data_IF_144139290671
#
_entry.id   IF_144139290671
#
_cell.length_a   1.000
_cell.length_b   1.000
_cell.length_c   1.000
_cell.angle_alpha   90.00
_cell.angle_beta   90.00
_cell.angle_gamma   90.00
#
_symmetry.space_group_name_H-M   'P 1'
#
loop_
_entity.id
_entity.type
_entity.pdbx_description
1 polymer ?
#
# COMPACT_ATOMS: atom_id res chain seq x y z
N UNK A 1 -24.59 -34.81 25.88
CA UNK A 1 -26.79 -34.01 25.03
C UNK A 1 -25.80 -32.56 24.35
N UNK A 2 -26.00 -32.83 23.18
CA UNK A 2 -26.49 -31.93 22.08
C UNK A 2 -26.05 -30.11 22.27
N UNK A 3 -24.89 -29.46 21.59
CA UNK A 3 -24.94 -29.49 19.87
C UNK A 3 -23.87 -28.92 19.75
N UNK A 4 -23.23 -29.43 18.72
CA UNK A 4 -22.37 -28.44 18.13
C UNK A 4 -22.96 -28.09 16.75
N UNK A 5 -22.53 -26.70 16.41
CA UNK A 5 -22.71 -26.09 15.04
C UNK A 5 -21.95 -25.65 14.52
N UNK A 6 -21.56 -25.94 13.61
CA UNK A 6 -20.93 -25.61 12.47
C UNK A 6 -20.56 -24.12 12.21
N UNK A 7 -19.83 -22.56 11.88
CA UNK A 7 -19.28 -22.30 10.72
C UNK A 7 -18.41 -22.54 10.09
N UNK A 8 -18.83 -22.85 8.67
CA UNK A 8 -18.23 -22.87 7.16
C UNK A 8 -17.91 -22.02 7.00
N UNK A 9 -16.50 -21.29 6.98
CA UNK A 9 -15.97 -20.21 5.83
C UNK A 9 -15.75 -20.30 4.35
N UNK A 10 -16.79 -20.41 3.59
CA UNK A 10 -16.22 -20.27 2.10
C UNK A 10 -14.94 -19.58 1.81
N UNK A 11 -14.12 -20.49 1.83
CA UNK A 11 -12.69 -20.13 1.48
C UNK A 11 -12.75 -20.59 -0.51
N UNK A 12 -12.79 -19.54 -1.59
CA UNK A 12 -12.94 -19.95 -2.79
C UNK A 12 -10.87 -20.66 -3.05
N UNK A 13 -11.83 -21.76 -3.28
CA UNK A 13 -10.65 -23.20 -4.34
C UNK A 13 -9.89 -22.75 -5.53
N UNK A 14 -8.89 -22.14 -6.28
CA UNK A 14 -8.39 -22.92 -6.99
C UNK A 14 -7.56 -23.97 -6.76
N UNK A 15 -7.86 -25.39 -7.46
CA UNK A 15 -8.29 -26.47 -7.21
C UNK A 15 -7.01 -26.86 -8.22
N UNK A 16 -6.08 -27.57 -6.77
CA UNK A 16 -5.51 -29.03 -7.22
C UNK A 16 -6.47 -30.10 -6.79
N UNK A 17 -6.61 -30.94 -8.11
CA UNK A 17 -7.22 -31.85 -8.23
C UNK A 17 -6.45 -33.53 -8.23
N UNK A 18 -6.05 -33.77 -7.28
CA UNK A 18 -5.06 -34.68 -6.63
C UNK A 18 -6.43 -35.97 -6.64
N UNK A 19 -6.63 -36.58 -7.79
CA UNK A 19 -6.72 -37.76 -7.87
C UNK A 19 -6.08 -38.76 -7.23
N UNK A 20 -6.11 -39.21 -6.02
CA UNK A 20 -6.18 -40.42 -5.30
C UNK A 20 -6.38 -41.17 -6.00
N UNK A 21 -6.52 -42.73 -7.08
CA UNK A 21 -7.22 -43.54 -7.45
C UNK A 21 -6.24 -44.64 -7.05
N UNK A 22 -7.35 -45.42 -5.50
CA UNK A 22 -6.88 -46.51 -5.38
C UNK A 22 -6.81 -47.84 -6.08
N UNK A 23 -5.71 -48.58 -6.51
CA UNK A 23 -5.29 -49.45 -7.34
C UNK A 23 -6.45 -50.51 -6.93
N UNK A 24 -7.36 -50.89 -7.60
CA UNK A 24 -7.42 -52.98 -7.54
C UNK A 24 -6.78 -53.45 -8.80
N UNK A 25 -5.65 -54.35 -8.39
CA UNK A 25 -4.95 -55.26 -9.34
C UNK A 25 -5.83 -56.10 -9.63
N UNK A 26 -6.33 -55.96 -11.23
CA UNK A 26 -6.69 -57.00 -12.07
C UNK A 26 -5.69 -57.34 -12.96
N UNK A 27 -4.68 -58.41 -12.74
CA UNK A 27 -3.84 -58.59 -14.08
C UNK A 27 -4.91 -58.86 -15.10
N UNK A 28 -4.55 -57.70 -16.10
CA UNK A 28 -4.83 -58.66 -17.92
C UNK A 28 -3.69 -57.63 -18.53
N UNK A 29 -3.02 -58.33 -19.31
CA UNK A 29 -2.05 -58.14 -20.20
C UNK A 29 -2.45 -56.94 -21.44
N UNK A 30 -2.72 -55.85 -20.72
CA UNK A 30 -3.08 -54.81 -21.45
C UNK A 30 -1.54 -54.16 -22.42
N UNK A 31 -1.12 -53.60 -23.26
CA UNK A 31 -0.18 -53.06 -23.55
C UNK A 31 0.23 -51.80 -22.55
N UNK A 32 1.47 -51.48 -21.90
CA UNK A 32 1.73 -50.79 -21.85
C UNK A 32 1.39 -49.46 -22.25
N UNK A 33 0.47 -48.85 -21.84
CA UNK A 33 0.28 -47.30 -22.75
C UNK A 33 1.52 -46.41 -22.17
N UNK A 34 2.90 -45.99 -22.70
CA UNK A 34 3.61 -45.21 -21.92
C UNK A 34 3.21 -44.11 -21.42
N UNK A 35 3.36 -44.15 -20.58
CA UNK A 35 3.50 -42.38 -19.20
C UNK A 35 4.26 -41.50 -20.25
N UNK A 36 3.20 -40.29 -21.04
CA UNK A 36 3.37 -39.06 -21.29
C UNK A 36 4.14 -38.71 -20.38
N UNK A 37 5.22 -38.43 -20.36
CA UNK A 37 6.21 -37.14 -19.83
C UNK A 37 6.27 -35.81 -20.82
N UNK A 38 5.98 -34.82 -19.90
CA UNK A 38 6.31 -33.42 -20.93
C UNK A 38 6.15 -32.34 -19.70
N UNK A 39 7.51 -31.48 -19.51
CA UNK A 39 7.19 -30.04 -19.11
C UNK A 39 8.87 -29.45 -19.43
N UNK A 40 9.01 -28.29 -18.92
CA UNK A 40 9.63 -27.03 -18.54
C UNK A 40 10.63 -26.93 -17.11
N UNK A 41 12.23 -27.26 -16.84
CA UNK A 41 12.38 -27.25 -15.96
C UNK A 41 11.89 -26.49 -15.08
N UNK A 42 12.15 -25.35 -15.81
CA UNK A 42 11.33 -23.61 -15.10
C UNK A 42 10.60 -23.11 -16.43
N UNK A 43 9.58 -22.63 -15.50
CA UNK A 43 8.30 -22.25 -16.48
C UNK A 43 8.51 -20.81 -16.38
N UNK A 44 9.13 -20.32 -15.64
CA UNK A 44 8.61 -18.59 -15.67
C UNK A 44 10.14 -17.87 -15.35
N UNK A 45 10.40 -17.18 -16.57
CA UNK A 45 11.28 -16.32 -16.43
C UNK A 45 11.30 -14.69 -16.47
N UNK A 46 11.87 -13.62 -15.84
CA UNK A 46 11.88 -12.69 -16.05
C UNK A 46 13.11 -11.38 -16.09
N UNK A 47 12.92 -10.90 -17.56
CA UNK A 47 14.31 -10.73 -17.92
C UNK A 47 14.55 -8.71 -18.08
N UNK A 48 15.87 -8.61 -18.69
CA UNK A 48 15.64 -7.22 -18.43
C UNK A 48 14.86 -6.25 -19.75
N UNK A 49 15.07 -4.84 -20.01
CA UNK A 49 14.42 -4.42 -21.06
C UNK A 49 15.27 -4.65 -22.57
N UNK A 50 16.73 -4.80 -22.01
CA UNK A 50 17.77 -5.06 -23.16
C UNK A 50 17.33 -6.03 -23.87
N UNK A 51 17.72 -6.38 -25.29
CA UNK A 51 17.41 -7.64 -26.10
C UNK A 51 18.44 -8.86 -25.27
N UNK A 52 18.22 -9.94 -25.52
CA UNK A 52 18.69 -11.00 -25.27
C UNK A 52 18.36 -12.46 -25.35
N UNK A 53 18.59 -13.51 -24.63
CA UNK A 53 17.81 -14.73 -24.91
C UNK A 53 17.91 -15.46 -23.73
N UNK A 54 16.86 -16.24 -23.30
CA UNK A 54 16.57 -17.26 -22.00
C UNK A 54 16.93 -18.78 -22.75
N UNK A 55 17.74 -19.33 -22.04
CA UNK A 55 17.57 -20.74 -22.44
C UNK A 55 17.13 -21.68 -21.44
N UNK A 56 15.94 -22.51 -22.44
CA UNK A 56 14.47 -23.47 -21.50
C UNK A 56 14.85 -24.89 -21.83
N UNK A 57 15.05 -25.72 -20.80
CA UNK A 57 15.36 -27.27 -20.62
C UNK A 57 14.23 -27.57 -20.45
N UNK A 58 13.69 -28.29 -21.64
CA UNK A 58 12.58 -29.03 -21.31
C UNK A 58 13.10 -30.89 -20.98
N UNK A 59 11.94 -31.37 -20.37
CA UNK A 59 12.10 -32.92 -20.34
C UNK A 59 11.13 -33.66 -21.10
N UNK A 60 11.18 -34.50 -22.00
CA UNK A 60 10.25 -35.19 -23.02
C UNK A 60 10.33 -36.48 -23.39
N UNK A 61 9.85 -37.33 -22.70
CA UNK A 61 9.62 -38.58 -23.41
C UNK A 61 8.96 -38.83 -24.90
N UNK A 62 8.45 -38.10 -25.47
CA UNK A 62 8.42 -38.26 -27.25
C UNK A 62 8.49 -36.73 -27.56
N UNK A 63 8.38 -36.41 -29.05
CA UNK A 63 8.61 -35.33 -29.49
C UNK A 63 7.64 -34.05 -29.20
N UNK A 64 7.79 -33.35 -29.13
CA UNK A 64 7.24 -31.40 -28.43
C UNK A 64 7.13 -30.66 -29.87
N UNK A 65 6.15 -29.95 -29.66
CA UNK A 65 5.59 -28.57 -30.92
C UNK A 65 5.95 -27.28 -29.95
N UNK A 66 7.10 -26.30 -30.34
CA UNK A 66 6.95 -25.24 -29.89
C UNK A 66 5.76 -24.03 -30.74
N UNK A 67 5.66 -23.32 -29.95
CA UNK A 67 4.08 -22.10 -30.43
C UNK A 67 4.04 -21.29 -29.22
N UNK A 68 4.63 -19.63 -29.75
CA UNK A 68 3.49 -18.93 -29.40
C UNK A 68 2.50 -19.32 -28.73
N UNK A 69 1.65 -18.42 -27.55
CA UNK A 69 0.13 -18.35 -27.25
C UNK A 69 -0.63 -17.30 -27.53
N UNK A 70 0.64 -15.89 -28.02
CA UNK A 70 0.33 -14.81 -28.62
C UNK A 70 0.63 -14.09 -29.05
N UNK A 71 0.61 -13.01 -29.13
CA UNK A 71 1.79 -12.09 -30.35
C UNK A 71 3.13 -12.03 -29.91
N UNK A 72 3.28 -12.52 -28.75
CA UNK A 72 5.00 -13.02 -28.63
C UNK A 72 5.66 -12.71 -29.57
N UNK A 73 5.47 -13.41 -31.01
CA UNK A 73 6.09 -13.49 -31.77
C UNK A 73 6.57 -12.18 -32.83
N UNK A 74 6.33 -11.27 -32.33
CA UNK A 74 6.53 -9.91 -32.77
C UNK A 74 7.39 -9.22 -32.30
N UNK A 75 8.43 -9.85 -31.18
CA UNK A 75 8.97 -9.05 -30.09
C UNK A 75 10.25 -10.45 -29.66
N UNK A 76 9.85 -11.74 -29.87
CA UNK A 76 10.30 -12.59 -29.68
C UNK A 76 10.53 -13.58 -30.59
N UNK A 77 11.48 -14.77 -30.70
CA UNK A 77 11.83 -15.69 -31.79
C UNK A 77 12.13 -17.03 -30.83
N UNK A 78 11.62 -17.93 -31.33
CA UNK A 78 11.82 -19.75 -30.96
C UNK A 78 12.76 -19.93 -31.80
N UNK A 79 14.16 -20.33 -31.07
CA UNK A 79 15.38 -20.97 -31.85
C UNK A 79 14.80 -22.26 -32.52
N UNK A 80 13.63 -22.67 -31.97
CA UNK A 80 13.20 -24.30 -32.18
C UNK A 80 11.70 -24.27 -32.65
N UNK A 81 11.09 -25.04 -33.22
CA UNK A 81 9.67 -25.33 -33.59
C UNK A 81 9.24 -26.24 -33.22
N UNK A 82 10.29 -27.55 -33.12
CA UNK A 82 9.89 -28.52 -32.46
C UNK A 82 11.27 -29.73 -31.66
N UNK A 83 11.01 -29.88 -30.83
CA UNK A 83 12.05 -30.80 -30.26
C UNK A 83 12.13 -32.50 -29.94
N UNK A 84 13.10 -33.04 -30.41
CA UNK A 84 12.26 -34.59 -30.73
C UNK A 84 12.11 -35.39 -29.72
N UNK A 85 13.04 -34.84 -28.35
CA UNK A 85 12.74 -35.62 -26.71
C UNK A 85 13.15 -34.73 -26.06
N UNK A 86 14.19 -35.36 -25.25
CA UNK A 86 14.34 -34.38 -23.92
C UNK A 86 15.51 -32.97 -24.88
N UNK A 87 15.55 -31.92 -24.56
CA UNK A 87 15.89 -30.62 -24.97
C UNK A 87 16.04 -29.80 -24.66
N UNK A 88 16.80 -28.46 -24.99
CA UNK A 88 17.18 -27.46 -24.67
C UNK A 88 16.31 -26.27 -26.32
N UNK A 89 15.70 -25.57 -26.06
CA UNK A 89 15.61 -24.12 -26.53
C UNK A 89 16.13 -23.05 -26.18
N UNK A 90 16.19 -21.95 -26.76
CA UNK A 90 16.15 -20.61 -26.36
C UNK A 90 14.61 -19.77 -27.20
N UNK A 91 14.26 -18.59 -26.65
CA UNK A 91 13.85 -17.50 -26.71
C UNK A 91 14.37 -16.53 -27.06
N UNK A 92 14.78 -16.08 -28.25
CA UNK A 92 15.28 -14.76 -27.76
C UNK A 92 14.30 -13.36 -28.20
N UNK A 93 14.61 -12.03 -27.37
CA UNK A 93 14.08 -11.03 -27.43
C UNK A 93 14.37 -9.92 -27.93
N UNK A 94 13.92 -9.08 -28.36
CA UNK A 94 14.23 -7.44 -28.67
C UNK A 94 14.07 -6.64 -27.89
N UNK A 95 14.77 -5.57 -27.70
CA UNK A 95 14.77 -4.61 -26.62
C UNK A 95 13.27 -3.84 -26.74
N UNK A 96 13.49 -3.67 -25.39
CA UNK A 96 11.82 -2.97 -25.18
C UNK A 96 11.90 -1.46 -24.34
N UNK A 97 11.61 -0.65 -25.64
CA UNK A 97 11.45 0.96 -24.81
C UNK A 97 10.27 1.35 -24.14
N UNK A 98 8.96 0.29 -24.30
CA UNK A 98 8.26 0.68 -23.68
C UNK A 98 7.91 0.16 -22.36
N UNK A 99 6.84 -0.22 -21.98
CA UNK A 99 5.98 -0.77 -20.79
C UNK A 99 6.33 -2.39 -20.77
N UNK A 100 6.41 -2.81 -19.58
CA UNK A 100 6.68 -4.16 -19.60
C UNK A 100 5.71 -4.84 -20.41
N UNK A 101 6.52 -6.14 -20.85
CA UNK A 101 5.56 -6.87 -21.80
C UNK A 101 5.81 -8.39 -21.44
N UNK A 102 5.12 -9.20 -21.76
CA UNK A 102 5.24 -10.66 -21.30
C UNK A 102 4.28 -11.39 -22.77
N UNK A 103 5.13 -12.57 -23.23
CA UNK A 103 4.53 -13.73 -23.82
C UNK A 103 4.77 -15.10 -23.05
N UNK A 104 4.13 -16.07 -23.60
CA UNK A 104 3.23 -17.66 -23.47
C UNK A 104 3.85 -18.79 -24.59
N UNK A 105 4.99 -19.56 -24.20
CA UNK A 105 5.26 -20.34 -25.04
C UNK A 105 4.99 -21.79 -24.82
N UNK A 106 3.95 -22.37 -25.62
CA UNK A 106 3.00 -23.62 -25.34
C UNK A 106 3.80 -25.10 -25.67
N UNK A 107 4.57 -25.73 -24.82
CA UNK A 107 5.34 -26.71 -25.29
C UNK A 107 4.06 -27.50 -25.25
N UNK A 108 3.60 -28.38 -26.46
CA UNK A 108 2.62 -29.74 -26.62
C UNK A 108 3.62 -30.95 -27.24
N UNK A 109 2.81 -31.83 -26.47
CA UNK A 109 3.28 -33.42 -27.10
C UNK A 109 2.76 -33.56 -28.59
N UNK A 110 3.72 -33.96 -29.36
CA UNK A 110 3.05 -34.36 -30.88
C UNK A 110 1.78 -34.41 -31.06
N UNK A 111 1.61 -35.54 -30.29
CA UNK A 111 0.17 -36.27 -30.30
C UNK A 111 -1.16 -35.32 -29.41
N UNK A 112 -0.58 -33.92 -28.64
CA UNK A 112 -1.57 -33.27 -28.88
C UNK A 112 -2.01 -33.51 -26.88
N UNK A 113 -1.56 -34.41 -26.43
CA UNK A 113 -2.27 -35.31 -25.38
C UNK A 113 -2.02 -34.55 -23.93
N UNK A 114 -0.17 -33.75 -23.79
CA UNK A 114 0.43 -33.43 -22.73
C UNK A 114 0.72 -31.78 -23.31
N UNK A 115 0.67 -30.78 -22.64
CA UNK A 115 1.28 -29.93 -22.72
C UNK A 115 1.83 -28.61 -21.50
N UNK A 116 2.63 -28.17 -21.54
CA UNK A 116 3.36 -27.34 -20.52
C UNK A 116 3.13 -25.66 -21.30
N UNK A 117 3.39 -24.63 -20.40
CA UNK A 117 3.33 -23.37 -20.74
C UNK A 117 4.59 -22.67 -20.36
N UNK A 118 5.58 -22.18 -20.80
CA UNK A 118 6.74 -20.99 -20.39
C UNK A 118 6.24 -19.76 -20.49
N UNK A 119 6.20 -18.92 -19.37
CA UNK A 119 6.10 -17.46 -19.40
C UNK A 119 7.18 -16.50 -19.73
N UNK A 120 7.56 -16.00 -20.46
CA UNK A 120 8.71 -14.57 -20.64
C UNK A 120 8.03 -13.19 -20.07
N UNK A 121 8.52 -12.92 -18.97
CA UNK A 121 7.94 -11.43 -18.51
C UNK A 121 8.93 -10.75 -18.73
N UNK A 122 8.99 -9.60 -19.80
CA UNK A 122 10.25 -8.62 -19.82
C UNK A 122 9.89 -7.63 -19.36
N UNK A 123 10.90 -6.93 -19.04
CA UNK A 123 10.53 -5.26 -18.27
C UNK A 123 10.60 -4.28 -19.50
N UNK A 124 9.89 -3.10 -18.68
CA UNK A 124 10.30 -2.25 -19.65
C UNK A 124 11.35 -0.96 -19.43
N UNK A 125 11.58 -0.50 -20.71
CA UNK A 125 12.56 0.73 -20.40
C UNK A 125 11.61 1.99 -19.56
N UNK A 126 10.38 2.09 -19.91
CA UNK A 126 9.32 2.44 -18.94
C UNK A 126 9.01 1.97 -18.07
N UNK A 127 8.43 2.90 -17.14
CA UNK A 127 7.77 1.85 -15.49
C UNK A 127 6.35 2.77 -15.96
N UNK A 128 5.13 2.29 -15.86
CA UNK A 128 3.97 2.96 -15.95
C UNK A 128 4.00 3.45 -14.70
N UNK A 129 3.35 4.65 -14.32
CA UNK A 129 3.26 5.75 -13.42
C UNK A 129 1.95 6.44 -12.95
N UNK A 130 0.99 6.41 -12.22
CA UNK A 130 -0.57 7.04 -11.55
C UNK A 130 -0.08 7.71 -10.31
N UNK A 131 -0.52 9.13 -10.41
CA UNK A 131 -0.20 9.43 -8.91
C UNK A 131 -1.51 10.71 -8.82
N UNK A 132 -1.97 10.37 -7.87
CA UNK A 132 -2.86 12.27 -7.84
C UNK A 132 -2.33 13.14 -7.03
N UNK A 133 -2.08 14.50 -7.55
CA UNK A 133 -1.12 15.72 -6.84
C UNK A 133 -2.25 16.54 -6.06
N UNK A 134 -1.30 16.22 -4.77
CA UNK A 134 -1.96 16.86 -3.01
C UNK A 134 -2.99 15.51 -2.94
N UNK A 135 -2.49 14.54 -3.19
CA UNK A 135 -2.89 13.04 -2.57
C UNK A 135 -4.02 12.62 -3.19
N UNK A 136 -4.63 11.76 -1.97
CA UNK A 136 -5.78 10.43 -2.31
C UNK A 136 -7.19 11.09 -1.82
N UNK A 137 -7.07 12.07 -1.62
CA UNK A 137 -8.51 12.83 -0.80
C UNK A 137 -8.71 13.84 -1.39
N UNK A 138 -10.24 14.46 -1.91
CA UNK A 138 -10.84 15.51 -2.08
C UNK A 138 -11.88 16.04 -1.74
N UNK A 139 -12.33 17.14 -1.22
CA UNK A 139 -13.78 17.59 -1.05
C UNK A 139 -14.57 18.34 -2.12
N UNK A 140 -15.83 17.89 -1.91
CA UNK A 140 -16.48 19.20 -2.31
C UNK A 140 -17.76 19.25 -1.57
N UNK A 141 -18.40 20.64 -1.87
CA UNK A 141 -19.60 21.49 -1.62
C UNK A 141 -21.08 20.21 -1.80
N UNK A 142 -21.76 20.48 -0.60
CA UNK A 142 -22.84 19.51 -0.11
C UNK A 142 -23.90 20.13 -0.65
N UNK A 143 -24.10 21.43 -0.34
CA UNK A 143 -25.15 22.71 -0.86
C UNK A 143 -25.96 22.53 -2.32
N UNK A 144 -24.83 22.16 -3.14
CA UNK A 144 -25.22 21.74 -4.67
C UNK A 144 -24.38 21.11 -5.03
N UNK A 145 -24.95 20.31 -6.24
CA UNK A 145 -24.16 19.51 -7.03
C UNK A 145 -23.24 20.24 -8.25
N UNK A 146 -22.35 19.87 -8.51
CA UNK A 146 -21.28 20.37 -9.63
C UNK A 146 -20.29 19.87 -10.24
N UNK A 147 -19.31 20.59 -10.39
CA UNK A 147 -17.95 19.61 -11.57
C UNK A 147 -16.98 19.71 -10.54
N UNK A 148 -15.90 18.82 -10.21
CA UNK A 148 -14.64 18.49 -9.47
C UNK A 148 -13.79 18.02 -10.75
N UNK A 149 -11.96 19.06 -10.67
CA UNK A 149 -11.22 18.15 -11.04
C UNK A 149 -9.96 18.28 -9.93
N UNK A 150 -9.08 17.14 -10.15
CA UNK A 150 -8.20 17.07 -9.53
C UNK A 150 -6.97 16.76 -10.65
N UNK A 151 -5.53 17.15 -9.86
CA UNK A 151 -4.45 16.97 -10.79
C UNK A 151 -4.58 15.26 -10.91
N UNK A 152 -3.96 15.16 -12.07
CA UNK A 152 -3.69 13.42 -12.02
C UNK A 152 -2.29 13.49 -13.19
N UNK A 153 -1.08 12.74 -12.41
CA UNK A 153 -0.04 12.73 -13.28
C UNK A 153 0.04 11.30 -13.65
N UNK A 154 -0.12 10.67 -15.05
CA UNK A 154 0.12 9.58 -15.84
C UNK A 154 1.35 9.50 -16.73
N UNK A 155 1.56 8.25 -17.51
CA UNK A 155 2.46 7.95 -18.52
C UNK A 155 1.43 7.29 -19.19
N UNK A 156 0.60 6.46 -18.44
CA UNK A 156 -0.46 5.56 -19.55
C UNK A 156 -1.09 6.23 -20.39
N UNK A 157 -1.78 6.03 -21.50
CA UNK A 157 -2.88 6.50 -22.41
C UNK A 157 -4.34 6.27 -21.78
N UNK A 158 -5.12 7.24 -21.66
CA UNK A 158 -6.41 7.35 -21.08
C UNK A 158 -7.07 6.22 -21.16
N UNK A 159 -7.24 5.36 -22.73
CA UNK A 159 -8.27 4.41 -22.88
C UNK A 159 -7.46 2.71 -22.76
N UNK A 160 -6.45 2.95 -21.20
CA UNK A 160 -6.08 1.73 -20.88
C UNK A 160 -6.55 2.09 -19.34
N UNK A 161 -7.26 2.85 -19.22
CA UNK A 161 -7.36 3.27 -17.52
C UNK A 161 -8.75 2.76 -17.28
N UNK A 162 -8.91 1.92 -16.14
CA UNK A 162 -10.74 1.95 -16.10
C UNK A 162 -10.89 2.71 -14.66
N UNK A 163 -12.14 3.21 -14.56
CA UNK A 163 -12.71 3.70 -13.31
C UNK A 163 -13.69 3.18 -12.79
N UNK A 164 -13.73 2.79 -11.47
CA UNK A 164 -14.79 2.06 -10.83
C UNK A 164 -14.94 2.99 -9.49
N UNK A 165 -16.35 3.19 -9.07
CA UNK A 165 -16.27 4.00 -7.65
C UNK A 165 -17.53 2.88 -6.51
N UNK A 166 -17.10 3.18 -5.57
CA UNK A 166 -17.53 2.49 -4.09
C UNK A 166 -18.01 3.90 -3.55
N UNK A 167 -19.52 3.68 -3.41
CA UNK A 167 -20.04 4.12 -2.43
C UNK A 167 -19.98 4.01 -0.77
N UNK A 168 -19.69 5.04 0.31
CA UNK A 168 -19.56 4.09 1.71
C UNK A 168 -21.50 4.14 2.21
N UNK A 169 -21.95 2.83 1.90
CA UNK A 169 -23.27 2.96 2.26
C UNK A 169 -23.51 2.46 4.06
N UNK A 170 -24.32 2.97 4.32
CA UNK A 170 -24.96 2.50 5.62
C UNK A 170 -25.84 1.40 5.44
N UNK A 171 -26.76 0.94 6.21
CA UNK A 171 -27.79 -0.19 5.60
C UNK A 171 -28.56 -0.31 4.57
N UNK A 172 -28.68 0.79 3.75
CA UNK A 172 -28.94 0.42 2.51
C UNK A 172 -28.38 0.63 1.05
N UNK A 173 -28.62 0.39 -0.20
CA UNK A 173 -27.97 0.23 -1.20
C UNK A 173 -27.56 2.17 -1.47
N UNK A 174 -26.32 2.25 -1.64
CA UNK A 174 -25.86 3.51 -1.42
C UNK A 174 -26.36 4.16 -2.45
N UNK A 175 -26.59 5.70 -2.44
CA UNK A 175 -26.89 6.48 -3.74
C UNK A 175 -26.02 6.60 -4.80
N UNK A 176 -26.03 6.37 -6.13
CA UNK A 176 -24.89 6.78 -6.57
C UNK A 176 -24.82 8.34 -6.72
N UNK A 177 -23.74 9.24 -6.09
CA UNK A 177 -23.97 10.52 -6.45
C UNK A 177 -22.57 11.54 -7.30
N UNK A 178 -21.53 10.46 -7.73
CA UNK A 178 -20.48 10.83 -8.80
C UNK A 178 -21.08 10.26 -9.86
N UNK A 179 -20.12 11.20 -10.87
CA UNK A 179 -21.01 10.84 -12.68
C UNK A 179 -19.84 11.34 -13.53
N UNK A 180 -19.82 11.25 -14.96
CA UNK A 180 -19.42 11.85 -15.75
C UNK A 180 -17.56 11.59 -15.08
N UNK A 181 -17.04 10.62 -15.21
CA UNK A 181 -15.86 10.49 -14.17
C UNK A 181 -14.74 9.89 -15.43
N UNK A 182 -13.97 10.91 -16.12
CA UNK A 182 -13.00 10.72 -16.86
C UNK A 182 -11.87 11.78 -16.55
N UNK A 183 -10.61 10.82 -17.88
CA UNK A 183 -9.18 11.50 -17.68
C UNK A 183 -9.50 12.48 -18.45
N UNK A 184 -8.69 13.87 -18.54
CA UNK A 184 -8.83 15.09 -19.42
C UNK A 184 -7.37 14.69 -19.59
N UNK A 185 -6.75 14.38 -20.69
CA UNK A 185 -5.03 15.17 -21.67
C UNK A 185 -5.08 16.03 -21.68
N UNK A 186 -4.74 17.22 -20.46
CA UNK A 186 -4.06 18.66 -21.03
C UNK A 186 -3.17 18.85 -22.16
N UNK A 187 -2.25 17.93 -22.36
CA UNK A 187 -1.09 18.24 -23.82
C UNK A 187 -0.18 18.36 -23.39
N UNK A 188 0.15 20.18 -23.30
CA UNK A 188 1.32 20.84 -22.27
C UNK A 188 0.86 21.18 -20.83
N UNK A 189 -0.26 20.74 -20.20
CA UNK A 189 -0.92 20.95 -18.69
C UNK A 189 -0.47 19.52 -18.46
N UNK A 190 -0.85 19.69 -17.25
CA UNK A 190 -1.06 18.36 -16.21
C UNK A 190 -2.37 17.97 -16.51
N UNK A 191 -2.47 16.45 -16.37
CA UNK A 191 -3.84 16.21 -16.97
C UNK A 191 -4.58 15.73 -15.85
N UNK A 192 -6.12 15.84 -15.83
CA UNK A 192 -6.96 16.10 -14.59
C UNK A 192 -8.06 14.93 -14.82
N UNK A 193 -8.20 14.65 -13.88
CA UNK A 193 -9.23 13.96 -13.28
C UNK A 193 -10.51 14.40 -12.93
N UNK A 194 -11.89 14.30 -13.51
CA UNK A 194 -12.31 15.15 -13.69
C UNK A 194 -14.00 14.16 -13.35
N UNK A 195 -14.77 14.81 -12.39
CA UNK A 195 -16.09 14.24 -12.44
C UNK A 195 -17.08 15.07 -11.85
N UNK A 196 -18.59 15.20 -12.05
CA UNK A 196 -19.79 15.22 -12.12
C UNK A 196 -20.23 14.97 -9.97
N UNK A 197 -20.64 15.45 -9.55
CA UNK A 197 -21.35 15.19 -8.48
C UNK A 197 -22.75 16.26 -7.93
N UNK A 198 -23.93 15.20 -7.32
CA UNK A 198 -25.02 15.42 -6.99
C UNK A 198 -25.28 16.22 -5.46
N UNK A 199 -26.19 17.16 -5.21
CA UNK A 199 -26.13 17.65 -4.01
C UNK A 199 -25.95 16.64 -2.87
N UNK A 200 -25.69 16.77 -1.77
CA UNK A 200 -26.11 16.34 -0.37
C UNK A 200 -27.24 17.12 0.01
N UNK A 201 -28.09 16.28 0.41
CA UNK A 201 -29.43 16.73 1.04
C UNK A 201 -29.28 15.98 2.47
N UNK A 202 -28.70 16.05 3.07
CA UNK A 202 -28.87 15.14 4.24
C UNK A 202 -27.61 16.32 5.29
N UNK A 203 -27.78 16.25 6.61
CA UNK A 203 -26.76 16.54 7.82
C UNK A 203 -25.83 16.11 8.09
N UNK A 204 -25.31 14.75 7.03
CA UNK A 204 -24.37 13.98 7.13
C UNK A 204 -23.53 14.09 6.04
N UNK A 205 -21.92 13.74 5.70
CA UNK A 205 -20.81 13.65 5.02
C UNK A 205 -21.42 12.33 4.08
N UNK A 206 -21.20 12.57 3.09
CA UNK A 206 -20.87 10.88 2.19
C UNK A 206 -19.61 10.49 1.59
N UNK A 207 -19.38 10.07 1.79
CA UNK A 207 -17.77 9.73 0.87
C UNK A 207 -17.83 8.65 -0.29
N UNK A 208 -16.80 8.34 -0.95
CA UNK A 208 -16.81 8.08 -2.46
C UNK A 208 -15.43 7.41 -2.53
N UNK A 209 -15.27 6.15 -2.65
CA UNK A 209 -13.89 6.21 -3.34
C UNK A 209 -13.84 5.40 -4.74
N UNK A 210 -13.32 6.49 -5.39
CA UNK A 210 -13.03 6.03 -7.00
C UNK A 210 -11.79 5.18 -7.19
N UNK A 211 -11.34 4.08 -8.09
CA UNK A 211 -10.28 3.25 -8.05
C UNK A 211 -10.17 3.78 -10.13
N UNK A 212 -8.89 3.54 -9.96
CA UNK A 212 -8.40 3.86 -11.00
C UNK A 212 -7.68 2.97 -11.44
N UNK A 213 -7.82 1.85 -11.90
CA UNK A 213 -6.97 0.36 -12.42
C UNK A 213 -6.49 0.50 -13.95
N UNK A 214 -5.25 -0.06 -13.62
CA UNK A 214 -4.49 -0.36 -15.27
C UNK A 214 -4.06 -1.66 -15.22
N UNK A 215 -4.00 -2.24 -16.10
CA UNK A 215 -3.51 -4.09 -16.36
C UNK A 215 -2.26 -3.68 -16.89
N UNK A 216 -1.48 -4.42 -16.55
CA UNK A 216 0.07 -4.21 -16.97
C UNK A 216 0.57 -5.11 -18.05
N UNK A 217 1.09 -5.10 -18.92
CA UNK A 217 1.47 -5.86 -19.71
C UNK A 217 2.52 -7.29 -19.20
N UNK A 218 2.21 -7.54 -18.00
CA UNK A 218 2.19 -9.00 -16.98
C UNK A 218 0.87 -9.39 -16.92
N UNK A 219 0.22 -9.19 -16.96
CA UNK A 219 -1.36 -8.94 -16.67
C UNK A 219 -1.72 -8.84 -15.05
N UNK A 220 -0.67 -7.96 -14.61
CA UNK A 220 -1.02 -7.41 -13.43
C UNK A 220 -1.93 -6.10 -12.97
N UNK A 221 -2.77 -5.92 -12.18
CA UNK A 221 -3.58 -4.74 -11.90
C UNK A 221 -2.87 -4.18 -11.07
N UNK A 222 -2.70 -2.79 -11.38
CA UNK A 222 -1.73 -2.14 -10.35
C UNK A 222 -3.50 -0.78 -10.17
N UNK A 223 -3.24 -0.09 -8.89
CA UNK A 223 -4.70 0.42 -8.56
C UNK A 223 -4.40 1.60 -7.72
N UNK A 224 -4.60 2.52 -8.32
CA UNK A 224 -4.81 4.15 -7.19
C UNK A 224 -6.56 3.89 -7.06
N UNK A 225 -6.37 5.03 -5.85
CA UNK A 225 -7.72 5.23 -5.05
C UNK A 225 -7.69 6.71 -4.79
N UNK A 226 -8.77 7.37 -5.16
CA UNK A 226 -8.82 8.71 -4.69
C UNK A 226 -10.58 8.42 -3.79
N UNK A 227 -10.33 9.07 -2.67
CA UNK A 227 -11.16 9.35 -1.81
C UNK A 227 -11.91 10.76 -1.88
N UNK A 228 -13.67 10.75 -2.81
CA UNK A 228 -14.04 12.16 -2.31
C UNK A 228 -14.89 12.03 -1.24
N UNK A 229 -15.09 13.39 -0.51
CA UNK A 229 -15.68 13.73 0.76
C UNK A 229 -16.45 14.46 0.03
N UNK A 230 -18.11 14.35 0.27
CA UNK A 230 -18.99 15.24 0.00
C UNK A 230 -19.41 16.14 1.45
N UNK A 231 -19.81 17.52 2.16
CA UNK A 231 -20.23 17.76 2.90
C UNK A 231 -21.25 17.89 2.90
N UNK A 232 -22.32 17.99 4.29
CA UNK A 232 -23.66 17.83 4.64
C UNK A 232 -24.04 19.42 3.94
N UNK A 233 -25.74 19.11 3.81
CA UNK A 233 -26.47 20.28 2.91
C UNK A 233 -25.71 21.76 3.61
N UNK A 234 -25.43 21.68 4.29
CA UNK A 234 -25.02 23.27 4.98
C UNK A 234 -23.21 22.88 4.37
N UNK A 235 -23.19 22.27 3.81
CA UNK A 235 -21.66 22.79 3.50
C UNK A 235 -20.31 22.73 4.62
N UNK A 236 -21.20 21.67 5.61
CA UNK A 236 -19.90 21.15 6.93
C UNK A 236 -19.16 20.41 6.95
N UNK A 237 -18.19 20.38 7.10
CA UNK A 237 -16.86 19.07 7.29
C UNK A 237 -16.63 18.35 8.53
N UNK A 238 -17.03 19.43 9.41
CA UNK A 238 -16.68 18.90 10.74
C UNK A 238 -16.67 19.99 11.31
N UNK A 239 -16.17 19.58 12.81
CA UNK A 239 -16.13 20.51 13.73
C UNK A 239 -14.56 20.36 14.54
N UNK A 240 -13.77 21.63 14.10
CA UNK A 240 -12.75 21.15 14.60
C UNK A 240 -13.00 21.39 16.25
N UNK A 241 -11.70 20.26 16.53
CA UNK A 241 -11.59 19.60 17.83
C UNK A 241 -9.80 20.81 18.02
N UNK A 242 -9.39 20.92 19.24
CA UNK A 242 -8.03 20.62 19.70
C UNK A 242 -7.61 19.87 20.45
N UNK A 243 -6.17 19.64 20.21
CA UNK A 243 -5.18 18.80 20.83
C UNK A 243 -5.51 18.70 22.32
N UNK A 244 -5.84 20.32 22.75
CA UNK A 244 -5.96 19.53 24.28
C UNK A 244 -7.48 19.17 24.82
N UNK A 245 -8.55 19.21 23.86
CA UNK A 245 -9.77 19.26 23.96
C UNK A 245 -9.88 17.36 23.41
N UNK A 246 -9.33 16.77 22.76
CA UNK A 246 -9.23 15.78 22.33
C UNK A 246 -8.15 14.74 23.19
N UNK A 247 -7.53 15.00 23.86
CA UNK A 247 -6.38 14.61 25.14
C UNK A 247 -7.51 14.48 26.29
N UNK A 248 -8.41 15.01 26.59
CA UNK A 248 -9.49 15.30 28.03
C UNK A 248 -10.78 14.23 27.68
N UNK A 249 -10.90 14.41 25.88
CA UNK A 249 -11.69 13.03 25.58
C UNK A 249 -11.56 11.67 25.46
N UNK A 250 -10.53 11.77 24.91
CA UNK A 250 -9.78 10.66 25.33
C UNK A 250 -9.52 9.40 26.46
N UNK A 251 -9.81 10.07 27.67
CA UNK A 251 -9.92 10.20 28.89
C UNK A 251 -11.35 8.98 29.69
N UNK A 252 -12.32 9.39 28.33
CA UNK A 252 -13.52 8.62 28.64
C UNK A 252 -14.05 8.14 27.41
N UNK A 253 -13.98 8.70 26.35
CA UNK A 253 -14.26 8.19 24.26
C UNK A 253 -13.02 7.58 23.94
N UNK A 254 -13.75 5.91 24.04
CA UNK A 254 -13.07 5.24 23.04
C UNK A 254 -12.94 4.91 21.78
N UNK A 255 -14.11 5.74 21.34
CA UNK A 255 -14.68 5.39 19.88
C UNK A 255 -15.05 6.98 19.58
N UNK A 256 -14.52 7.55 18.43
CA UNK A 256 -15.21 8.68 17.79
C UNK A 256 -16.46 8.75 17.10
N UNK A 257 -17.81 9.07 17.46
CA UNK A 257 -18.77 8.76 16.75
C UNK A 257 -19.49 10.72 16.45
N UNK A 258 -18.54 11.51 16.86
CA UNK A 258 -18.72 13.14 15.80
C UNK A 258 -17.60 13.19 14.93
N UNK A 259 -17.91 13.90 14.34
CA UNK A 259 -17.23 14.63 13.22
C UNK A 259 -16.01 15.70 13.32
N UNK A 260 -15.64 14.86 14.36
CA UNK A 260 -14.14 16.01 14.39
C UNK A 260 -13.12 16.17 13.71
N UNK A 261 -12.41 17.92 13.46
CA UNK A 261 -11.35 17.98 12.32
C UNK A 261 -10.15 18.39 13.45
N UNK A 262 -9.44 16.95 13.49
CA UNK A 262 -8.22 17.50 14.56
C UNK A 262 -6.53 17.82 13.25
N UNK A 263 -6.09 19.51 13.24
CA UNK A 263 -5.59 19.93 12.69
C UNK A 263 -4.02 20.20 12.89
N UNK A 264 -3.04 19.60 12.67
CA UNK A 264 -1.20 19.31 13.17
C UNK A 264 -0.73 19.23 12.15
N UNK A 265 0.56 18.77 12.22
CA UNK A 265 1.73 18.75 12.22
C UNK A 265 2.20 17.70 11.85
N UNK A 266 2.83 17.02 11.14
CA UNK A 266 3.73 15.65 11.03
C UNK A 266 5.17 15.44 11.62
N UNK A 267 5.33 15.12 12.62
CA UNK A 267 6.70 15.38 13.60
C UNK A 267 7.57 14.15 13.12
N UNK A 268 7.11 13.03 12.87
CA UNK A 268 7.54 11.99 12.74
C UNK A 268 6.76 10.86 11.75
N UNK A 269 7.17 10.21 10.64
CA UNK A 269 6.82 9.50 9.81
C UNK A 269 7.60 8.35 9.80
N UNK A 270 6.88 7.40 8.71
CA UNK A 270 7.82 5.93 8.51
C UNK A 270 8.87 5.98 8.25
N UNK A 271 9.72 6.83 7.62
CA UNK A 271 11.55 7.34 7.19
C UNK A 271 12.12 7.67 8.78
N UNK A 272 11.10 7.87 10.06
CA UNK A 272 11.94 8.15 10.67
C UNK A 272 12.48 7.34 11.37
N UNK A 273 11.57 5.97 11.69
CA UNK A 273 12.23 4.57 12.02
C UNK A 273 12.06 5.30 13.67
N UNK A 274 11.15 6.21 14.23
CA UNK A 274 10.47 5.99 15.79
C UNK A 274 10.00 4.99 16.33
N UNK A 275 9.21 3.99 15.94
CA UNK A 275 8.24 2.89 16.47
C UNK A 275 9.12 1.78 16.15
N UNK A 276 10.33 1.73 16.24
CA UNK A 276 10.78 0.52 16.27
C UNK A 276 11.03 -0.35 17.36
N UNK A 277 10.43 -1.47 17.28
CA UNK A 277 10.70 -2.57 18.78
C UNK A 277 12.17 -3.64 18.35
N UNK A 278 12.65 -3.53 19.84
CA UNK A 278 13.56 -4.74 19.94
C UNK A 278 13.15 -5.89 20.90
N UNK A 279 12.52 -6.63 20.84
CA UNK A 279 11.92 -7.94 22.42
C UNK A 279 13.20 -8.25 22.38
N UNK A 280 13.89 -8.50 21.94
CA UNK A 280 15.17 -9.39 22.04
C UNK A 280 16.86 -8.46 22.56
N UNK A 281 16.97 -8.02 23.54
CA UNK A 281 18.03 -6.99 23.22
C UNK A 281 19.23 -7.05 23.31
N UNK A 282 19.49 -8.76 23.00
CA UNK A 282 21.01 -9.58 22.66
C UNK A 282 20.54 -9.79 21.32
N UNK A 283 19.22 -9.53 20.40
CA UNK A 283 19.74 -9.36 18.95
C UNK A 283 19.98 -7.97 18.53
N UNK A 284 21.07 -8.64 17.44
CA UNK A 284 21.17 -6.88 16.92
C UNK A 284 19.95 -6.07 15.90
N UNK A 285 18.59 -6.84 15.86
CA UNK A 285 17.66 -6.78 15.04
C UNK A 285 16.66 -5.77 15.28
N UNK A 286 16.35 -4.84 14.82
CA UNK A 286 15.31 -3.76 15.66
C UNK A 286 14.25 -3.86 14.24
N UNK A 287 12.68 -4.32 14.56
CA UNK A 287 11.44 -4.59 13.69
C UNK A 287 10.95 -3.47 14.26
N UNK A 288 10.92 -2.87 12.48
CA UNK A 288 10.59 -1.51 12.03
C UNK A 288 9.19 -1.86 11.64
N UNK A 289 8.15 -2.55 11.38
CA UNK A 289 7.35 -2.80 10.94
C UNK A 289 6.12 -2.04 11.27
N UNK A 290 6.45 -1.69 13.35
CA UNK A 290 5.44 -0.53 13.61
C UNK A 290 5.49 0.94 13.08
N UNK A 291 6.49 1.26 12.05
CA UNK A 291 6.46 2.41 11.97
C UNK A 291 5.95 2.30 10.61
N UNK A 292 5.43 1.30 9.23
CA UNK A 292 5.15 1.79 8.63
C UNK A 292 3.30 1.92 8.60
N UNK A 293 2.82 1.75 9.87
CA UNK A 293 1.32 2.62 10.47
C UNK A 293 1.72 3.15 11.07
N UNK A 294 2.66 4.03 11.49
CA UNK A 294 2.81 4.97 12.76
C UNK A 294 3.48 6.24 12.51
N UNK A 295 2.86 7.19 12.69
CA UNK A 295 3.47 8.80 12.44
C UNK A 295 2.96 9.54 13.76
N UNK A 296 4.02 10.52 14.00
CA UNK A 296 3.12 11.73 15.41
C UNK A 296 3.40 13.13 14.85
N UNK A 297 2.05 13.11 15.33
CA UNK A 297 1.27 14.37 14.83
C UNK A 297 1.02 15.38 16.12
N UNK A 298 1.81 16.57 15.65
CA UNK A 298 2.06 17.89 16.89
C UNK A 298 1.22 18.85 16.71
N UNK A 299 0.42 19.65 17.82
CA UNK A 299 -0.55 20.28 17.59
C UNK A 299 0.31 21.61 17.03
N UNK A 300 -0.70 23.05 16.41
CA UNK A 300 0.32 23.99 15.74
C UNK A 300 0.77 24.79 16.38
N UNK A 301 0.45 24.69 18.12
CA UNK A 301 1.24 25.64 18.83
C UNK A 301 2.38 25.38 19.58
N UNK A 302 2.74 23.23 18.91
CA UNK A 302 4.01 22.63 19.73
C UNK A 302 3.52 22.33 21.26
N UNK A 303 2.41 22.57 21.88
CA UNK A 303 2.19 21.45 23.31
C UNK A 303 2.12 20.49 23.31
N UNK A 304 1.36 19.69 22.16
CA UNK A 304 0.66 18.45 22.67
C UNK A 304 0.97 17.51 21.12
N UNK A 305 1.68 16.30 21.68
CA UNK A 305 1.43 15.34 20.43
C UNK A 305 0.11 14.03 20.92
N UNK A 306 0.17 13.61 19.29
CA UNK A 306 -0.27 12.00 19.20
C UNK A 306 0.25 11.11 18.34
N UNK A 307 0.23 9.66 18.87
CA UNK A 307 0.58 8.90 18.18
C UNK A 307 -0.78 8.40 17.67
N UNK A 308 -0.35 8.77 16.25
CA UNK A 308 -1.63 8.24 15.12
C UNK A 308 -1.05 6.98 14.43
N UNK A 309 -2.11 6.15 14.40
CA UNK A 309 -1.73 4.49 13.71
C UNK A 309 -2.74 4.33 12.79
N UNK A 310 -2.11 4.36 11.82
CA UNK A 310 -3.32 4.22 10.46
C UNK A 310 -3.86 2.62 10.34
N UNK A 311 -4.61 2.82 9.38
CA UNK A 311 -5.36 0.88 10.07
C UNK A 311 -4.52 0.01 9.19
N UNK A 312 -4.15 0.69 8.06
CA UNK A 312 -2.90 -0.20 7.28
C UNK A 312 -1.62 0.64 6.69
N UNK A 313 -0.83 -0.29 5.93
CA UNK A 313 0.28 0.65 6.20
C UNK A 313 0.31 1.42 4.74
N UNK A 314 -0.38 1.07 4.08
CA UNK A 314 -1.24 1.93 2.65
C UNK A 314 -1.83 3.29 2.94
N UNK A 315 -2.78 2.98 4.22
CA UNK A 315 -3.07 4.64 4.68
C UNK A 315 -2.35 5.08 4.76
N UNK A 316 -1.12 5.06 5.15
CA UNK A 316 0.04 5.87 5.81
C UNK A 316 0.39 6.59 4.84
N UNK A 317 -0.17 7.79 3.97
CA UNK A 317 0.17 8.77 3.20
C UNK A 317 0.98 9.34 4.01
N UNK A 318 1.43 9.94 5.08
CA UNK A 318 2.01 11.01 6.03
C UNK A 318 3.56 11.23 5.57
N UNK A 319 3.62 12.15 5.60
CA UNK A 319 4.84 12.59 5.33
C UNK A 319 5.58 13.61 6.38
N UNK A 320 6.78 13.66 6.99
CA UNK A 320 7.46 14.47 7.42
C UNK A 320 7.10 16.02 7.38
N UNK A 321 6.45 16.83 8.13
CA UNK A 321 6.47 18.16 8.03
C UNK A 321 4.73 18.72 7.35
N UNK A 322 3.98 17.91 6.70
CA UNK A 322 2.95 17.88 6.17
C UNK A 322 2.02 18.72 7.50
N UNK A 323 1.09 19.91 7.30
CA UNK A 323 0.52 20.27 7.69
C UNK A 323 -0.88 18.80 7.57
N UNK A 324 -1.71 18.76 8.24
CA UNK A 324 -2.47 17.73 8.29
C UNK A 324 -3.89 18.25 9.16
N UNK A 325 -5.04 18.36 8.36
CA UNK A 325 -6.66 17.88 9.02
C UNK A 325 -7.02 16.55 8.62
N UNK A 326 -7.28 15.88 10.26
CA UNK A 326 -7.68 14.58 10.12
C UNK A 326 -9.19 14.43 10.52
N UNK A 327 -10.16 13.88 9.72
CA UNK A 327 -11.54 13.42 10.40
C UNK A 327 -11.60 12.33 11.13
N UNK A 328 -12.09 12.19 12.47
CA UNK A 328 -11.95 11.61 13.13
C UNK A 328 -12.62 10.36 13.53
N UNK A 329 -14.06 10.64 12.85
CA UNK A 329 -15.28 9.95 12.69
C UNK A 329 -14.75 8.56 12.81
N UNK A 330 -14.89 7.95 13.50
CA UNK A 330 -15.28 6.36 13.07
C UNK A 330 -13.69 6.15 14.11
N UNK A 331 -12.48 7.03 14.80
CA UNK A 331 -10.95 6.53 15.14
C UNK A 331 -11.62 6.11 16.67
N UNK A 332 -10.46 5.01 16.74
CA UNK A 332 -10.25 4.83 18.21
C UNK A 332 -9.22 5.64 18.55
N UNK A 333 -9.83 6.73 20.31
CA UNK A 333 -9.02 6.99 21.21
C UNK A 333 -8.33 6.27 22.12
N UNK A 334 -7.01 6.00 22.20
CA UNK A 334 -6.55 5.48 23.37
C UNK A 334 -5.39 6.47 24.47
N UNK A 335 -5.43 5.54 25.57
CA UNK A 335 -5.33 6.68 26.19
C UNK A 335 -4.22 5.76 27.55
N UNK A 336 -2.74 5.82 27.84
CA UNK A 336 -2.00 5.05 27.97
C UNK A 336 -1.35 5.74 29.43
N UNK A 337 -1.52 5.41 30.58
CA UNK A 337 -0.70 6.40 32.10
C UNK A 337 0.63 5.86 31.74
N UNK A 338 1.33 6.70 32.90
CA UNK A 338 2.95 6.65 33.17
C UNK A 338 3.72 6.05 31.91
N UNK A 339 4.56 6.61 31.02
CA UNK A 339 3.48 8.43 31.14
C UNK A 339 2.58 8.24 30.77
N UNK A 340 2.09 9.57 30.51
CA UNK A 340 0.95 9.59 29.98
C UNK A 340 1.12 10.24 28.68
N UNK A 341 0.34 8.68 27.54
CA UNK A 341 0.34 8.69 26.00
C UNK A 341 -0.76 8.49 25.45
N UNK A 342 -1.14 9.71 24.56
CA UNK A 342 -2.37 9.63 24.03
C UNK A 342 -1.92 9.96 22.23
N UNK A 343 -2.90 8.27 21.51
CA UNK A 343 -2.64 7.17 20.64
C UNK A 343 -4.32 8.13 20.13
N UNK A 344 -4.40 7.91 18.80
CA UNK A 344 -5.50 8.10 17.60
C UNK A 344 -4.97 6.84 17.12
N UNK A 345 -6.22 5.68 16.50
CA UNK A 345 -5.84 4.53 15.70
C UNK A 345 -6.88 4.37 15.00
N UNK A 346 -7.05 3.58 13.83
CA UNK A 346 -7.87 3.03 12.82
C UNK A 346 -7.85 4.56 12.01
N UNK A 347 -6.83 5.00 11.76
CA UNK A 347 -6.85 6.48 10.84
C UNK A 347 -6.91 5.34 9.36
N UNK A 348 -7.39 5.92 8.38
CA UNK A 348 -7.64 5.64 6.89
C UNK A 348 -7.20 7.17 6.12
N UNK A 349 -6.52 6.79 4.58
CA UNK A 349 -6.07 7.96 3.93
C UNK A 349 -7.57 8.63 3.68
N UNK A 350 -8.61 8.13 3.69
CA UNK A 350 -9.91 8.77 3.45
C UNK A 350 -10.14 9.78 4.53
N UNK A 351 -9.75 9.47 5.38
CA UNK A 351 -9.85 10.18 6.59
C UNK A 351 -8.96 11.77 6.85
N UNK A 352 -7.94 11.83 5.77
CA UNK A 352 -6.80 13.02 6.02
C UNK A 352 -8.27 13.91 4.40
N UNK A 353 -8.17 14.88 5.63
CA UNK A 353 -9.48 15.89 4.58
C UNK A 353 -8.58 17.18 3.48
N UNK A 354 -7.71 16.91 4.34
CA UNK A 354 -6.53 18.33 3.91
C UNK A 354 -5.08 17.94 4.22
N UNK A 355 -4.25 18.27 3.18
CA UNK A 355 -2.84 17.76 3.37
C UNK A 355 -1.83 19.35 2.70
N UNK A 356 -1.17 19.82 3.11
CA UNK A 356 -0.23 20.24 2.66
C UNK A 356 0.91 19.72 2.58
N UNK A 357 1.91 19.61 1.67
CA UNK A 357 2.80 18.96 1.56
C UNK A 357 4.52 19.99 1.01
N UNK A 358 5.61 19.66 1.17
CA UNK A 358 6.45 20.02 0.95
C UNK A 358 6.62 21.60 1.80
N UNK A 359 6.43 21.33 3.10
CA UNK A 359 7.15 21.83 4.27
C UNK A 359 8.34 21.63 4.50
N UNK A 360 8.93 22.56 5.46
CA UNK A 360 10.38 21.73 6.32
C UNK A 360 9.93 22.53 7.40
N UNK A 361 11.23 21.82 8.55
CA UNK A 361 11.15 22.37 10.01
C UNK A 361 10.62 23.53 10.24
N UNK A 362 10.89 24.57 9.63
CA UNK A 362 10.52 26.23 9.88
C UNK A 362 8.76 26.34 9.94
N UNK A 363 7.88 25.14 10.05
CA UNK A 363 6.75 25.30 10.33
C UNK A 363 6.43 25.17 11.48
N UNK A 364 7.03 24.07 12.40
CA UNK A 364 6.96 23.92 13.64
C UNK A 364 7.69 24.65 14.80
N UNK A 365 6.44 25.06 15.52
CA UNK A 365 7.01 25.68 16.53
C UNK A 365 8.51 25.42 17.17
N UNK A 366 9.34 26.53 17.82
CA UNK A 366 11.02 26.09 17.99
C UNK A 366 10.87 26.19 19.38
N UNK A 367 10.72 24.77 20.17
CA UNK A 367 10.77 24.33 21.21
C UNK A 367 11.74 23.94 21.76
N UNK A 368 13.06 24.69 22.57
CA UNK A 368 13.98 24.15 22.84
C UNK A 368 14.10 24.24 25.14
N UNK A 369 14.59 22.96 24.75
CA UNK A 369 14.39 22.33 26.39
C UNK A 369 15.45 21.78 26.87
N UNK A 370 15.76 21.85 27.95
CA UNK A 370 16.72 21.02 28.79
C UNK A 370 16.15 19.94 29.36
N UNK A 371 17.19 18.41 29.26
CA UNK A 371 16.26 17.27 29.95
C UNK A 371 15.30 17.32 30.84
N UNK A 372 15.77 18.16 32.30
CA UNK A 372 15.20 18.48 33.06
C UNK A 372 13.57 19.17 32.71
N UNK A 373 13.74 20.05 31.95
CA UNK A 373 12.42 20.72 31.29
C UNK A 373 11.09 19.73 30.71
N UNK A 374 11.34 18.68 30.40
CA UNK A 374 10.64 17.32 29.41
C UNK A 374 9.89 17.06 30.44
N UNK A 375 8.15 17.14 30.48
CA UNK A 375 7.32 16.56 30.79
C UNK A 375 6.58 15.39 29.86
N UNK A 376 5.46 14.90 30.37
CA UNK A 376 4.61 13.99 29.93
C UNK A 376 3.74 14.52 28.37
N UNK A 377 3.61 16.12 28.62
CA UNK A 377 3.05 17.06 27.12
C UNK A 377 4.10 16.93 26.48
N UNK A 378 5.62 16.37 26.31
CA UNK A 378 6.30 16.81 25.33
C UNK A 378 6.51 14.83 24.56
N UNK A 379 5.72 14.65 24.85
CA UNK A 379 5.87 12.91 24.21
C UNK A 379 4.68 13.31 22.87
N UNK A 380 5.00 12.50 22.08
CA UNK A 380 5.06 12.84 20.47
C UNK A 380 5.17 14.28 20.03
N UNK A 381 5.62 15.43 20.03
CA UNK A 381 6.40 16.28 19.75
C UNK A 381 7.71 16.58 19.30
N UNK A 382 7.84 17.79 18.51
CA UNK A 382 9.06 18.03 18.16
C UNK A 382 9.78 19.42 19.44
N UNK A 383 11.09 18.35 20.03
CA UNK A 383 11.81 19.45 20.86
C UNK A 383 13.55 19.23 20.56
N UNK A 384 14.05 20.38 20.22
CA UNK A 384 14.85 20.65 20.58
C UNK A 384 15.44 20.65 21.95
N UNK A 385 16.78 19.50 22.06
CA UNK A 385 17.58 19.44 23.41
C UNK A 385 18.39 20.62 23.39
N UNK A 386 18.83 20.84 24.75
CA UNK A 386 19.56 22.00 25.03
C UNK A 386 20.77 21.37 25.77
N UNK A 387 22.41 21.24 25.19
CA UNK A 387 23.65 21.25 26.23
C UNK A 387 22.72 20.19 27.06
N UNK A 388 23.26 19.25 25.76
CA UNK A 388 23.27 17.68 25.95
C UNK A 388 24.28 17.07 25.20
N UNK A 389 24.77 16.26 25.38
CA UNK A 389 25.88 15.03 25.05
C UNK A 389 25.51 13.59 24.88
N UNK A 390 26.21 12.97 23.42
CA UNK A 390 26.18 11.16 23.82
C UNK A 390 26.50 11.04 24.77
N UNK A 391 25.72 9.92 26.11
CA UNK A 391 26.50 9.15 27.04
C UNK A 391 27.60 7.70 26.25
N UNK A 392 28.37 8.00 26.57
CA UNK A 392 29.33 6.90 26.06
C UNK A 392 29.70 6.20 27.02
N UNK A 393 28.80 4.53 26.83
CA UNK A 393 28.92 3.62 27.95
C UNK A 393 29.98 2.58 27.48
N UNK A 394 31.16 2.63 28.49
CA UNK A 394 32.42 2.46 28.55
C UNK A 394 33.35 1.99 27.33
N UNK A 395 33.56 3.06 26.81
CA UNK A 395 34.23 3.33 25.67
C UNK A 395 33.83 2.62 24.27
N UNK A 396 32.58 2.26 23.97
CA UNK A 396 31.97 1.35 22.74
C UNK A 396 31.09 2.20 22.55
N UNK A 397 31.33 2.95 21.10
CA UNK A 397 30.15 3.51 20.07
C UNK A 397 29.78 2.56 19.48
N UNK A 398 28.49 1.52 19.52
CA UNK A 398 28.15 1.03 18.98
C UNK A 398 26.68 1.08 18.91
N UNK A 399 26.29 1.57 17.91
CA UNK A 399 25.06 2.45 17.92
C UNK A 399 24.06 1.43 17.88
N UNK A 400 24.38 0.62 17.81
CA UNK A 400 22.92 -1.00 17.28
C UNK A 400 22.55 -1.47 18.45
N UNK A 401 22.92 -1.49 19.75
CA UNK A 401 22.95 -2.24 20.67
C UNK A 401 21.92 -1.87 21.84
N UNK A 402 22.31 -0.92 21.85
CA UNK A 402 21.60 -0.04 23.62
C UNK A 402 20.95 1.12 23.30
N UNK A 403 20.52 1.46 22.26
CA UNK A 403 20.15 3.06 22.17
C UNK A 403 21.11 4.12 22.75
N UNK A 404 20.32 4.93 21.82
CA UNK A 404 21.06 6.14 22.10
C UNK A 404 20.88 7.03 23.51
N UNK A 405 21.21 6.85 24.26
CA UNK A 405 21.38 7.79 25.76
C UNK A 405 22.20 9.22 25.36
N UNK A 406 21.02 10.63 26.18
CA UNK A 406 21.38 11.81 26.02
C UNK A 406 21.53 12.19 27.52
N UNK A 407 22.62 12.96 27.89
CA UNK A 407 23.40 13.37 29.08
C UNK A 407 23.24 14.65 28.97
N UNK A 408 22.57 15.02 29.89
CA UNK A 408 23.00 16.28 30.41
C UNK A 408 23.78 17.15 31.52
N UNK A 409 24.67 17.95 31.90
CA UNK A 409 25.44 18.52 32.15
C UNK A 409 25.22 17.72 33.77
N UNK A 410 24.38 17.92 34.27
CA UNK A 410 23.77 17.58 35.71
C UNK A 410 23.35 15.65 35.77
N UNK A 411 23.92 15.17 34.49
CA UNK A 411 24.13 13.50 34.41
C UNK A 411 22.62 13.30 34.69
N UNK A 412 21.57 13.58 34.06
CA UNK A 412 20.25 13.36 33.51
C UNK A 412 20.12 12.68 32.48
N UNK A 413 20.02 11.48 32.63
CA UNK A 413 19.70 10.42 31.31
C UNK A 413 18.05 10.41 30.16
N UNK A 414 18.24 10.83 29.16
CA UNK A 414 17.57 10.62 28.26
C UNK A 414 17.71 9.67 27.63
N UNK A 415 16.64 8.10 27.26
CA UNK A 415 16.77 6.97 26.33
C UNK A 415 16.28 7.04 25.18
N UNK A 416 16.63 7.35 23.88
CA UNK A 416 16.10 7.53 22.68
C UNK A 416 15.35 6.53 22.37
N UNK A 417 15.19 5.25 23.09
CA UNK A 417 14.25 4.14 22.88
C UNK A 417 13.21 4.11 23.03
N UNK A 418 12.69 5.34 23.98
CA UNK A 418 11.65 5.43 24.70
C UNK A 418 10.95 7.02 24.00
N UNK A 419 11.40 7.02 23.44
CA UNK A 419 10.94 8.79 22.80
C UNK A 419 10.19 8.52 21.45
#
# INVERSE_FOLDING_TARGET
>A
MKYAKRYMAKIGSAGILLAALAATACMDHGDDIPLIELGAVENSFTVNATAGHVDIQVYSNQPAVLSFLDDGASWADLSDTRLPLDGKFYIDYADNAGFPRMTRVLIQSADAVRSDTVVLRQRGARVPAMAFEGGTSTNVPGSSGGKASVRFGTNIAPDELTFTTQYDAGEEPAEEWLSEISLQPAGEEEDTFNFDYAGNDTDELRTATVTVSYVNGWEETEQLTLNVIQRTKNDMLGHDISFAELREKALTVSKVDEYWLLEGYVVSDRDSKNAGNNPMPTDMSVDYSGCEKTVYLESPDGRYGFCVETATPEDNAFTRYDKVKILLKDAELVFEPDPDRYMIKGIRSSMIVERVTGNDASVLPVKQKYISELTDEDIYTFVTLRDCEFAVRKGSLTPVHEGYTLADAQGRLLSLIHI
#
